data_IF_473589510294
#
_entry.id   IF_473589510294
#
_cell.length_a   1.000
_cell.length_b   1.000
_cell.length_c   1.000
_cell.angle_alpha   90.00
_cell.angle_beta   90.00
_cell.angle_gamma   90.00
#
_symmetry.space_group_name_H-M   'P 1'
#
loop_
_entity.id
_entity.type
_entity.pdbx_description
1 polymer ?
#
# COMPACT_ATOMS: atom_id res chain seq x y z
N UNK A 1 -27.33 -22.95 43.51
CA UNK A 1 -28.09 -22.85 42.41
C UNK A 1 -26.80 -23.18 41.57
N UNK A 2 -27.63 -24.30 40.42
CA UNK A 2 -26.92 -24.91 39.24
C UNK A 2 -27.52 -24.35 38.18
N UNK A 3 -26.34 -23.47 37.61
CA UNK A 3 -26.79 -23.24 36.12
C UNK A 3 -26.76 -24.54 35.17
N UNK A 4 -27.87 -24.85 34.56
CA UNK A 4 -27.68 -26.05 33.53
C UNK A 4 -27.58 -25.34 31.98
N UNK A 5 -26.22 -25.49 31.69
CA UNK A 5 -25.91 -24.76 30.57
C UNK A 5 -26.21 -25.61 29.53
N UNK A 6 -27.30 -25.49 28.57
CA UNK A 6 -27.83 -26.03 27.37
C UNK A 6 -27.26 -26.35 26.62
N UNK A 7 -26.52 -27.59 25.93
CA UNK A 7 -25.54 -27.78 24.89
C UNK A 7 -25.84 -27.31 23.68
N UNK A 8 -27.20 -27.08 23.07
CA UNK A 8 -27.60 -26.22 22.05
C UNK A 8 -27.05 -24.73 21.77
N UNK A 9 -27.04 -24.24 23.30
CA UNK A 9 -26.46 -22.94 22.94
C UNK A 9 -25.08 -22.77 22.70
N UNK A 10 -24.46 -23.39 22.98
CA UNK A 10 -22.69 -23.64 23.01
C UNK A 10 -22.36 -24.02 21.39
N UNK A 11 -23.12 -24.97 20.38
CA UNK A 11 -23.20 -25.20 19.38
C UNK A 11 -23.61 -23.45 18.78
N UNK A 12 -24.88 -23.08 19.02
CA UNK A 12 -24.82 -21.75 18.28
C UNK A 12 -24.21 -20.36 18.57
N UNK A 13 -22.80 -20.60 19.81
CA UNK A 13 -22.24 -19.93 19.79
C UNK A 13 -20.55 -19.96 19.29
N UNK A 14 -20.57 -21.30 19.04
CA UNK A 14 -19.54 -21.89 17.91
C UNK A 14 -19.65 -21.50 16.33
N UNK A 15 -21.07 -21.30 16.19
CA UNK A 15 -21.53 -20.86 14.82
C UNK A 15 -20.73 -19.38 14.55
N UNK A 16 -20.58 -18.19 15.28
CA UNK A 16 -20.40 -16.98 15.45
C UNK A 16 -19.14 -16.93 15.17
N UNK A 17 -18.30 -17.56 15.93
CA UNK A 17 -16.89 -17.89 15.60
C UNK A 17 -16.30 -17.81 14.56
N UNK A 18 -17.04 -18.42 13.69
CA UNK A 18 -16.12 -18.89 12.07
C UNK A 18 -16.36 -18.26 10.96
N UNK A 19 -16.60 -16.52 11.15
CA UNK A 19 -16.31 -15.56 10.80
C UNK A 19 -14.80 -14.76 11.31
N UNK A 20 -14.20 -15.47 10.40
CA UNK A 20 -12.53 -14.93 10.03
C UNK A 20 -13.24 -13.92 8.72
N UNK A 21 -13.21 -12.60 8.90
CA UNK A 21 -13.16 -11.88 7.82
C UNK A 21 -11.81 -11.94 7.17
N UNK A 22 -11.84 -12.44 6.31
CA UNK A 22 -10.21 -12.61 5.29
C UNK A 22 -10.57 -10.74 4.94
N UNK A 23 -9.28 -10.28 5.29
CA UNK A 23 -9.35 -8.82 5.12
C UNK A 23 -8.83 -9.46 3.28
N UNK A 24 -10.15 -8.76 3.03
CA UNK A 24 -9.61 -8.26 1.58
C UNK A 24 -8.67 -7.98 1.49
N UNK A 25 -7.89 -7.83 0.44
CA UNK A 25 -6.82 -7.02 0.10
C UNK A 25 -7.57 -5.60 -0.22
N UNK A 26 -6.76 -4.90 0.62
CA UNK A 26 -7.38 -3.52 0.37
C UNK A 26 -7.33 -2.94 -1.04
N UNK A 27 -8.18 -2.93 -1.62
CA UNK A 27 -8.22 -2.31 -3.17
C UNK A 27 -7.06 -1.00 -3.33
N UNK A 28 -5.70 -1.27 -3.70
CA UNK A 28 -4.68 -0.33 -3.65
C UNK A 28 -3.31 -0.61 -4.47
N UNK A 29 -2.60 -0.13 -4.24
CA UNK A 29 -1.27 -0.35 -4.99
C UNK A 29 0.23 -0.46 -4.04
N UNK A 30 0.84 -1.81 -3.93
CA UNK A 30 2.21 -1.27 -3.52
C UNK A 30 3.10 -1.31 -4.56
N UNK A 31 4.26 -0.55 -4.09
CA UNK A 31 5.37 -0.61 -4.34
C UNK A 31 6.47 -0.87 -3.92
N UNK A 32 7.24 -1.91 -3.94
CA UNK A 32 8.79 -2.43 -3.37
C UNK A 32 9.70 -2.40 -4.20
N UNK A 33 10.52 -1.85 -3.68
CA UNK A 33 12.08 -1.31 -4.48
C UNK A 33 13.04 -1.83 -3.52
N UNK A 34 14.08 -1.83 -4.40
CA UNK A 34 15.87 -2.45 -3.96
C UNK A 34 16.21 -1.74 -4.79
N UNK A 35 17.42 -0.59 -4.53
CA UNK A 35 18.86 0.02 -5.34
C UNK A 35 19.51 -0.37 -4.52
N UNK A 36 20.50 -1.24 -5.69
CA UNK A 36 22.06 -1.69 -5.53
C UNK A 36 23.04 -0.41 -5.78
N UNK A 37 23.91 -0.25 -4.57
CA UNK A 37 24.61 0.28 -4.56
C UNK A 37 24.47 1.83 -3.84
N UNK A 38 22.97 1.69 -2.98
CA UNK A 38 22.71 3.10 -2.54
C UNK A 38 22.75 2.68 -1.20
N UNK A 39 22.96 3.16 -0.32
CA UNK A 39 22.81 2.67 1.14
C UNK A 39 21.54 3.18 1.77
N UNK A 40 21.36 5.19 2.49
CA UNK A 40 20.42 5.54 2.81
C UNK A 40 20.31 6.49 1.36
N UNK A 41 18.62 7.09 1.18
CA UNK A 41 17.85 8.23 1.04
C UNK A 41 16.92 8.92 0.65
N UNK A 42 16.09 8.83 0.22
CA UNK A 42 15.04 8.99 -0.26
C UNK A 42 14.44 8.94 -1.40
N UNK A 43 12.97 9.02 -1.45
CA UNK A 43 12.62 8.49 -2.53
C UNK A 43 11.33 9.10 -3.22
N UNK A 44 11.14 9.97 -3.52
CA UNK A 44 9.45 10.68 -4.01
C UNK A 44 8.50 9.93 -5.19
N UNK A 45 7.27 9.84 -4.84
CA UNK A 45 6.54 9.40 -5.45
C UNK A 45 5.92 10.63 -6.05
N UNK A 46 5.85 10.86 -7.69
CA UNK A 46 5.33 12.14 -8.30
C UNK A 46 4.28 11.98 -9.51
N UNK A 47 3.47 12.74 -9.90
CA UNK A 47 2.76 12.92 -10.75
C UNK A 47 2.57 13.90 -11.28
N UNK A 48 2.72 13.44 -12.92
CA UNK A 48 2.11 15.07 -13.84
C UNK A 48 0.48 15.69 -13.80
N UNK A 49 0.82 17.01 -13.37
CA UNK A 49 -0.49 17.92 -13.66
C UNK A 49 -0.78 18.15 -14.49
N UNK A 50 -1.63 17.97 -15.75
CA UNK A 50 -2.09 18.11 -16.77
C UNK A 50 -2.60 19.39 -17.06
N UNK A 51 -2.81 20.24 -16.31
CA UNK A 51 -3.08 22.05 -16.37
C UNK A 51 -1.65 22.60 -16.11
N UNK A 52 -1.01 22.46 -15.59
CA UNK A 52 0.19 22.82 -15.24
C UNK A 52 1.68 22.79 -15.97
N UNK A 53 0.92 21.42 -16.12
CA UNK A 53 2.44 19.98 -16.45
C UNK A 53 3.94 20.12 -15.80
N UNK A 54 3.07 20.83 -14.29
CA UNK A 54 3.94 20.40 -12.83
C UNK A 54 4.09 19.57 -12.35
N UNK A 55 5.03 19.09 -11.74
CA UNK A 55 5.03 17.52 -10.56
C UNK A 55 4.35 18.10 -9.22
N UNK A 56 3.41 16.90 -8.95
CA UNK A 56 2.41 16.94 -8.05
C UNK A 56 3.23 16.38 -7.27
N UNK A 57 3.31 16.18 -5.72
CA UNK A 57 3.95 14.96 -4.74
C UNK A 57 2.91 14.12 -4.21
N UNK A 58 3.18 13.06 -4.80
CA UNK A 58 2.04 12.14 -4.38
C UNK A 58 2.74 11.39 -3.38
N UNK A 59 3.76 10.94 -3.03
CA UNK A 59 3.97 10.34 -1.34
C UNK A 59 6.06 10.52 -1.40
N UNK A 60 6.34 10.55 -0.38
CA UNK A 60 7.72 10.48 0.05
C UNK A 60 8.03 9.57 0.85
N UNK A 61 9.26 8.73 1.37
CA UNK A 61 9.75 7.88 1.95
C UNK A 61 11.31 7.62 2.09
N UNK A 62 11.67 7.30 3.42
CA UNK A 62 13.18 7.17 3.54
C UNK A 62 13.66 5.69 3.09
N UNK A 63 14.29 5.85 2.15
CA UNK A 63 15.60 4.90 1.83
C UNK A 63 16.13 4.07 2.88
N UNK A 64 16.44 2.93 3.08
CA UNK A 64 17.01 2.29 4.14
C UNK A 64 17.73 1.05 4.00
N UNK A 65 18.89 1.02 3.57
CA UNK A 65 20.12 -0.17 3.32
C UNK A 65 19.54 -0.84 1.88
N UNK A 66 18.95 0.40 0.87
CA UNK A 66 18.27 0.42 -0.16
C UNK A 66 17.61 0.24 -0.58
N UNK A 67 16.45 0.41 0.14
CA UNK A 67 15.12 -0.53 0.40
C UNK A 67 13.83 0.75 0.86
N UNK A 68 12.93 0.68 0.38
CA UNK A 68 11.85 1.31 0.41
C UNK A 68 10.43 0.92 -0.02
N UNK A 69 9.34 1.08 0.39
CA UNK A 69 8.10 1.02 -0.24
C UNK A 69 7.09 2.29 -0.37
N UNK A 70 6.21 2.10 -1.30
CA UNK A 70 4.93 2.58 -1.09
C UNK A 70 4.09 2.38 -1.16
N UNK A 71 2.87 2.77 -0.68
CA UNK A 71 1.57 1.99 -0.46
C UNK A 71 0.42 3.43 -0.58
N UNK A 72 -0.89 2.87 -1.86
CA UNK A 72 -1.68 3.83 -1.26
C UNK A 72 -3.07 3.50 -2.23
N UNK A 73 -3.89 3.94 -3.06
CA UNK A 73 -4.65 3.56 -3.24
C UNK A 73 -5.21 4.81 -4.62
N UNK A 74 -5.53 4.53 -5.90
CA UNK A 74 -5.69 5.28 -7.01
C UNK A 74 -7.10 5.14 -7.24
N UNK A 75 -7.37 6.04 -7.67
CA UNK A 75 -8.86 6.77 -8.16
C UNK A 75 -9.29 6.03 -9.90
N UNK A 76 -7.96 6.69 -10.38
CA UNK A 76 -7.99 5.85 -11.39
C UNK A 76 -6.83 5.57 -11.90
N UNK A 77 -6.06 4.45 -13.25
CA UNK A 77 -4.66 4.17 -13.46
C UNK A 77 -4.14 5.03 -13.92
N UNK A 78 -2.64 5.91 -13.28
CA UNK A 78 -2.25 6.87 -14.06
C UNK A 78 -0.48 7.02 -14.13
N UNK A 79 0.03 7.65 -15.23
CA UNK A 79 1.64 7.92 -14.85
C UNK A 79 1.68 8.26 -13.96
N UNK A 80 2.95 7.52 -13.17
CA UNK A 80 3.61 8.18 -12.13
C UNK A 80 5.32 7.94 -12.24
N UNK A 81 5.86 8.58 -11.35
CA UNK A 81 7.17 8.49 -11.18
C UNK A 81 7.84 8.89 -9.74
N UNK A 82 9.24 7.85 -9.93
CA UNK A 82 10.21 7.81 -8.69
C UNK A 82 11.49 8.55 -8.98
N UNK A 83 11.38 9.56 -8.09
CA UNK A 83 12.35 10.40 -7.87
C UNK A 83 13.54 9.99 -6.71
N UNK A 84 14.06 9.35 -7.14
CA UNK A 84 15.49 9.31 -5.80
C UNK A 84 16.73 10.51 -5.67
N UNK A 85 16.65 10.81 -4.54
CA UNK A 85 17.67 11.76 -4.19
C UNK A 85 17.09 13.35 -4.75
N UNK A 86 16.46 13.31 -5.54
CA UNK A 86 16.34 14.83 -6.04
C UNK A 86 17.20 14.44 -7.64
N UNK A 87 17.45 13.26 -8.04
CA UNK A 87 18.53 13.03 -9.14
C UNK A 87 17.06 13.59 -10.45
N UNK A 88 18.08 14.21 -11.64
CA UNK A 88 17.22 14.61 -12.53
C UNK A 88 16.41 13.63 -13.45
N UNK A 89 16.98 12.29 -13.31
CA UNK A 89 16.71 10.75 -13.65
C UNK A 89 15.46 10.29 -12.97
N UNK A 90 14.26 9.93 -13.51
CA UNK A 90 13.19 9.58 -13.29
C UNK A 90 12.97 7.83 -13.46
N UNK A 91 12.23 7.42 -12.49
CA UNK A 91 11.34 5.58 -13.05
C UNK A 91 10.24 5.87 -13.23
N UNK A 92 9.70 5.77 -14.75
CA UNK A 92 8.33 5.87 -14.64
C UNK A 92 7.65 4.81 -14.81
N UNK A 93 6.51 4.65 -14.00
CA UNK A 93 5.31 3.77 -13.82
C UNK A 93 4.21 4.00 -13.81
N UNK A 94 3.76 3.48 -14.92
CA UNK A 94 2.10 3.19 -14.71
C UNK A 94 1.63 2.53 -13.75
N UNK A 95 0.72 2.89 -12.39
CA UNK A 95 0.57 2.33 -11.36
C UNK A 95 -1.08 2.65 -11.42
N UNK A 96 -1.95 1.28 -11.11
CA UNK A 96 -2.72 1.29 -10.72
C UNK A 96 -3.38 0.07 -9.44
N UNK A 97 -4.45 0.16 -9.12
CA UNK A 97 -4.52 -0.60 -7.57
C UNK A 97 -4.61 -2.19 -8.76
N UNK A 98 -4.10 -2.77 -7.12
CA UNK A 98 -4.14 -4.24 -7.38
C UNK A 98 -5.86 -4.69 -6.89
N UNK A 99 -6.30 -5.48 -7.16
CA UNK A 99 -7.46 -5.96 -6.72
C UNK A 99 -7.41 -7.11 -5.65
#
# INVERSE_FOLDING_TARGET
>A
MKAQININWIILLLCLSSCRTAVQPADGFTINATINGLEDGWAKLVKLDLNTNGQILVDSTIIQNGAFSFAGHLETPYLHSIIINDAPEKIHIFLENSP
#
